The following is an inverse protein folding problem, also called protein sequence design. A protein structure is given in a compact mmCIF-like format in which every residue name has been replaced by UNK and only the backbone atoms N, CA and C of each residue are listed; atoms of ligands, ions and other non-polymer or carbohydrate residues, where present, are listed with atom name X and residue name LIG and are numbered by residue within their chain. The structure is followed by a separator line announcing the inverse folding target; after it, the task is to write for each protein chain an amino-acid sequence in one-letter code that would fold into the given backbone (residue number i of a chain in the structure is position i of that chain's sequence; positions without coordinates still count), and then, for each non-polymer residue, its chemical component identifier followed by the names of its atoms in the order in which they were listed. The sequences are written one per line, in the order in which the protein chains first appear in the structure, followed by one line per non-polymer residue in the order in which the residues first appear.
data_IF_545343572976
#
_entry.id   IF_545343572976
#
_cell.length_a   1.000
_cell.length_b   1.000
_cell.length_c   1.000
_cell.angle_alpha   90.00
_cell.angle_beta   90.00
_cell.angle_gamma   90.00
#
_symmetry.space_group_name_H-M   'P 1'
#
loop_
_entity.id
_entity.type
_entity.pdbx_description
1 polymer ?
#
# COMPACT_ATOMS: atom_id res chain seq x y z
N UNK A 1 20.18 16.16 9.08
CA UNK A 1 19.52 15.92 7.91
C UNK A 1 18.34 16.68 8.24
N UNK A 2 17.93 17.79 6.96
CA UNK A 2 16.78 18.26 7.02
C UNK A 2 15.59 17.09 7.13
N UNK A 3 14.81 17.29 8.17
CA UNK A 3 13.30 16.69 8.62
C UNK A 3 12.71 16.49 7.27
N UNK A 4 12.79 15.32 6.18
CA UNK A 4 12.16 15.33 4.97
C UNK A 4 10.47 15.25 5.74
N UNK A 5 9.76 16.28 5.36
CA UNK A 5 8.57 16.24 6.14
C UNK A 5 7.56 15.10 5.75
N UNK A 6 6.69 15.12 7.02
CA UNK A 6 6.25 13.58 7.36
C UNK A 6 5.11 13.39 6.03
N UNK A 7 4.56 14.46 5.62
CA UNK A 7 3.52 14.75 4.80
C UNK A 7 3.83 15.28 3.26
N UNK A 8 3.69 14.14 2.51
CA UNK A 8 4.00 15.56 0.78
C UNK A 8 3.06 16.74 0.87
N UNK A 9 3.67 18.16 0.44
CA UNK A 9 3.22 19.46 1.05
C UNK A 9 1.80 19.48 -0.51
N UNK A 10 1.04 20.37 0.21
CA UNK A 10 0.01 20.64 -0.55
C UNK A 10 0.04 21.07 -2.24
N UNK A 11 1.42 21.89 -2.50
CA UNK A 11 2.03 22.50 -3.81
C UNK A 11 2.83 21.16 -4.66
N UNK A 12 3.23 20.27 -3.46
CA UNK A 12 3.45 18.87 -4.45
C UNK A 12 2.76 18.09 -5.05
N UNK A 13 1.69 18.06 -4.01
CA UNK A 13 -0.09 17.56 -4.55
C UNK A 13 -0.20 17.92 -5.98
N UNK A 14 -0.12 19.12 -5.44
CA UNK A 14 -1.02 19.86 -6.49
C UNK A 14 -0.19 19.76 -8.09
N UNK A 15 1.35 20.01 -7.95
CA UNK A 15 2.02 19.78 -9.03
C UNK A 15 2.24 18.84 -9.78
N UNK A 16 2.24 17.39 -9.39
CA UNK A 16 2.10 16.39 -9.68
C UNK A 16 0.92 16.22 -10.53
N UNK A 17 -0.49 16.60 -10.19
CA UNK A 17 -1.68 16.55 -10.72
C UNK A 17 -1.61 16.86 -11.93
N UNK A 18 -0.52 18.16 -12.05
CA UNK A 18 -1.02 19.17 -13.48
C UNK A 18 -0.27 18.73 -13.94
N UNK A 19 1.00 17.11 -13.77
CA UNK A 19 1.45 16.97 -14.66
C UNK A 19 1.15 15.78 -15.84
N UNK A 20 1.93 16.17 -17.30
CA UNK A 20 1.42 15.32 -18.42
C UNK A 20 1.41 13.68 -17.89
N UNK A 21 0.80 13.09 -18.35
CA UNK A 21 0.92 11.05 -18.23
C UNK A 21 0.11 10.99 -16.39
N UNK A 22 -0.44 11.82 -15.85
CA UNK A 22 -1.31 12.05 -14.29
C UNK A 22 -2.16 11.02 -14.18
N UNK A 23 -3.49 11.02 -15.55
CA UNK A 23 -4.17 10.50 -15.65
C UNK A 23 -3.63 9.08 -15.97
N UNK A 24 -2.81 8.69 -17.06
CA UNK A 24 -2.23 7.27 -17.28
C UNK A 24 -1.58 6.84 -15.84
N UNK A 25 -0.93 7.36 -15.00
CA UNK A 25 -0.20 6.95 -13.93
C UNK A 25 -1.37 6.01 -12.47
N UNK A 26 -2.85 7.27 -12.96
CA UNK A 26 -3.21 6.77 -11.94
C UNK A 26 -4.38 5.20 -12.05
N UNK A 27 -4.78 5.63 -13.75
CA UNK A 27 -5.52 4.71 -14.50
C UNK A 27 -4.53 3.00 -14.07
N UNK A 28 -3.11 3.69 -14.79
CA UNK A 28 -2.36 1.92 -14.33
C UNK A 28 -2.32 1.69 -12.95
N UNK A 29 -1.93 2.28 -11.80
CA UNK A 29 -1.84 2.05 -10.47
C UNK A 29 -3.23 1.54 -10.18
N UNK A 30 -4.26 2.12 -9.97
CA UNK A 30 -5.94 1.61 -9.64
C UNK A 30 -6.16 0.33 -10.97
N UNK A 31 -6.04 -0.46 -12.05
CA UNK A 31 -6.07 -1.26 -12.39
C UNK A 31 -5.21 -2.18 -11.71
N UNK A 32 -3.82 -1.86 -11.73
CA UNK A 32 -3.03 -2.98 -10.62
C UNK A 32 -3.43 -3.45 -9.51
N UNK A 33 -4.14 -2.38 -8.28
CA UNK A 33 -4.89 -2.58 -7.51
C UNK A 33 -5.67 -3.54 -7.56
N UNK A 34 -6.67 -3.76 -8.45
CA UNK A 34 -7.40 -4.37 -8.66
C UNK A 34 -7.67 -5.92 -9.37
N UNK A 35 -6.66 -5.54 -10.05
CA UNK A 35 -5.87 -6.84 -10.90
C UNK A 35 -5.07 -8.03 -9.40
N UNK A 36 -4.34 -7.13 -8.81
CA UNK A 36 -3.72 -7.76 -7.64
C UNK A 36 -4.69 -8.43 -6.44
N UNK A 37 -5.61 -7.71 -6.79
CA UNK A 37 -6.59 -8.59 -5.56
C UNK A 37 -7.17 -9.62 -6.43
N UNK A 38 -7.61 -9.54 -7.56
CA UNK A 38 -8.89 -10.74 -8.28
C UNK A 38 -7.59 -11.77 -8.31
N UNK A 39 -6.24 -11.30 -8.49
CA UNK A 39 -5.51 -12.92 -8.78
C UNK A 39 -5.28 -13.96 -7.72
N UNK A 40 -5.33 -13.49 -6.21
CA UNK A 40 -4.79 -14.33 -4.79
C UNK A 40 -5.38 -14.21 -4.30
N UNK A 41 -6.37 -15.52 -3.75
CA UNK A 41 -6.98 -15.49 -2.57
C UNK A 41 -6.61 -14.89 -1.37
N UNK A 42 -5.41 -15.37 -1.28
CA UNK A 42 -3.73 -14.95 0.14
C UNK A 42 -3.80 -13.29 -0.02
N UNK A 43 -3.95 -12.57 -1.22
CA UNK A 43 -3.77 -11.38 -0.96
C UNK A 43 -5.31 -10.90 -0.97
N UNK A 44 -6.46 -11.51 -0.91
CA UNK A 44 -7.75 -11.24 -1.00
C UNK A 44 -8.18 -10.59 0.37
N UNK A 45 -7.87 -11.69 1.50
CA UNK A 45 -7.85 -11.97 2.65
C UNK A 45 -6.41 -11.18 3.39
N UNK A 46 -5.93 -10.45 2.60
CA UNK A 46 -4.66 -9.87 3.19
C UNK A 46 -4.45 -8.35 2.51
N UNK A 47 -5.65 -7.64 1.82
CA UNK A 47 -5.57 -6.62 0.97
C UNK A 47 -7.31 -6.34 1.34
N UNK A 48 -7.93 -6.54 2.40
CA UNK A 48 -9.39 -6.56 2.47
C UNK A 48 -9.68 -5.13 2.91
N UNK A 49 -8.78 -4.65 3.54
CA UNK A 49 -9.10 -3.53 4.02
C UNK A 49 -8.08 -2.93 4.91
N UNK A 50 -8.13 -1.39 5.10
CA UNK A 50 -6.51 -0.50 5.82
C UNK A 50 -5.74 -1.60 6.80
N UNK A 51 -6.25 -1.97 7.64
CA UNK A 51 -5.32 -2.98 8.57
C UNK A 51 -5.11 -3.97 8.07
N UNK A 52 -5.77 -5.20 7.01
CA UNK A 52 -4.85 -6.41 6.38
C UNK A 52 -3.89 -5.39 5.95
N UNK A 53 -4.15 -5.09 4.63
CA UNK A 53 -3.14 -4.22 3.92
C UNK A 53 -1.89 -3.80 4.35
N UNK A 54 -1.79 -3.07 5.83
CA UNK A 54 -0.78 -2.90 6.84
C UNK A 54 -0.21 -3.94 7.25
N UNK A 55 -0.99 -5.04 7.52
CA UNK A 55 -0.37 -5.91 8.73
C UNK A 55 0.69 -6.21 8.20
N UNK A 56 1.25 -6.65 6.32
CA UNK A 56 2.35 -7.73 5.79
C UNK A 56 3.60 -6.81 5.98
N UNK A 57 3.26 -4.97 5.98
CA UNK A 57 4.10 -4.09 6.09
C UNK A 57 4.38 -3.90 7.19
N UNK A 58 4.00 -3.89 8.42
CA UNK A 58 4.49 -4.15 9.37
C UNK A 58 5.57 -5.02 10.40
N UNK A 59 4.95 -6.05 9.89
CA UNK A 59 5.72 -7.25 9.74
C UNK A 59 7.44 -7.47 9.59
N UNK A 60 7.81 -6.93 7.78
CA UNK A 60 8.89 -6.40 7.25
C UNK A 60 9.26 -5.44 8.21
N UNK A 61 8.53 -4.33 8.35
CA UNK A 61 9.40 -3.64 9.21
C UNK A 61 9.88 -3.37 10.14
N UNK A 62 9.21 -4.54 11.42
CA UNK A 62 9.82 -5.40 12.50
C UNK A 62 10.57 -6.11 12.15
N UNK A 63 10.98 -7.18 10.91
CA UNK A 63 11.99 -7.80 10.77
C UNK A 63 13.57 -7.11 10.53
N UNK A 64 12.89 -6.17 9.51
CA UNK A 64 14.33 -5.23 9.35
C UNK A 64 15.05 -3.75 10.28
N UNK A 65 13.81 -3.22 11.45
CA UNK A 65 13.86 -2.80 12.47
C UNK A 65 15.24 -3.39 13.17
N UNK A 66 16.66 -3.02 13.29
CA UNK A 66 17.37 -3.37 14.52
C UNK A 66 16.80 -3.77 15.93
N UNK A 67 17.15 -4.33 16.20
CA UNK A 67 17.41 -5.22 17.93
C UNK A 67 18.60 -4.56 18.46
N UNK A 68 18.38 -3.80 19.43
CA UNK A 68 19.30 -4.63 20.31
C UNK A 68 19.80 -5.49 20.83
N UNK A 69 21.13 -5.77 21.02
CA UNK A 69 21.36 -7.32 21.19
C UNK A 69 21.28 -8.35 20.56
N UNK A 70 21.29 -8.26 19.10
CA UNK A 70 20.95 -9.10 18.21
C UNK A 70 20.24 -10.04 18.25
N UNK A 71 18.82 -9.57 18.52
CA UNK A 71 17.76 -10.57 18.35
C UNK A 71 16.69 -10.12 17.22
N UNK A 72 15.89 -10.64 16.88
CA UNK A 72 14.95 -10.29 15.62
C UNK A 72 13.56 -9.83 16.44
N UNK A 73 13.45 -8.95 15.79
CA UNK A 73 12.51 -7.60 15.78
C UNK A 73 11.00 -7.85 15.64
N UNK A 74 11.25 -8.73 14.85
CA UNK A 74 9.75 -9.50 14.55
C UNK A 74 9.29 -10.87 15.39
N UNK A 75 8.40 -10.58 16.54
CA UNK A 75 7.93 -11.86 17.40
C UNK A 75 6.60 -11.61 17.09
N UNK A 76 5.82 -11.97 18.09
CA UNK A 76 4.16 -12.05 18.17
C UNK A 76 3.48 -10.84 19.20
N UNK A 77 4.85 -10.95 19.74
CA UNK A 77 4.95 -9.90 20.84
C UNK A 77 4.13 -8.27 20.12
N UNK A 78 5.76 -7.99 19.77
CA UNK A 78 6.14 -6.82 19.16
C UNK A 78 5.01 -6.57 18.21
N UNK A 79 4.85 -7.61 16.89
CA UNK A 79 3.52 -7.39 15.92
C UNK A 79 2.01 -7.08 16.73
N UNK A 80 1.66 -7.26 18.01
CA UNK A 80 0.34 -6.90 18.57
C UNK A 80 0.76 -5.79 19.41
N UNK A 81 1.95 -5.52 20.11
CA UNK A 81 2.13 -3.94 20.32
C UNK A 81 1.75 -2.80 19.46
N UNK A 82 2.56 -3.17 17.82
CA UNK A 82 2.79 -2.40 17.14
C UNK A 82 1.06 -2.27 16.99
N UNK A 83 0.25 -3.31 16.33
CA UNK A 83 -1.31 -3.14 15.91
C UNK A 83 -1.56 -2.23 16.96
N UNK A 84 -1.23 -2.64 18.18
CA UNK A 84 -2.12 -1.76 19.43
C UNK A 84 -1.91 0.50 19.10
N UNK A 85 -0.54 0.10 19.01
CA UNK A 85 -0.21 1.57 18.69
C UNK A 85 -0.41 2.30 17.78
N UNK A 86 -0.48 1.54 16.98
CA UNK A 86 -1.09 2.14 15.38
C UNK A 86 -2.44 1.89 15.05
N UNK A 87 -3.49 1.78 16.23
CA UNK A 87 -4.70 1.31 15.89
C UNK A 87 -5.13 0.43 14.78
N UNK A 88 -4.51 -0.53 14.22
CA UNK A 88 -4.84 -1.46 12.90
C UNK A 88 -5.41 -1.86 13.67
N UNK A 89 -5.41 -3.26 14.98
CA UNK A 89 -6.41 -4.52 14.80
C UNK A 89 -6.42 -4.53 16.24
N UNK A 90 -7.57 -5.59 17.16
CA UNK A 90 -7.01 -5.80 18.24
C UNK A 90 -6.42 -7.32 18.65
N UNK A 91 -6.01 -7.52 19.79
CA UNK A 91 -4.63 -8.57 19.94
C UNK A 91 -5.39 -9.92 19.54
N UNK A 92 -6.47 -10.09 19.48
CA UNK A 92 -6.55 -11.50 18.99
C UNK A 92 -6.90 -11.29 17.46
N UNK A 93 -7.40 -10.27 16.37
CA UNK A 93 -7.36 -10.16 15.68
C UNK A 93 -5.59 -10.00 14.67
N UNK A 94 -5.08 -9.85 15.32
CA UNK A 94 -3.46 -9.89 15.15
C UNK A 94 -3.09 -11.47 15.33
N UNK A 95 -3.37 -11.99 16.11
CA UNK A 95 -3.15 -13.07 16.42
C UNK A 95 -3.33 -14.60 15.00
N UNK A 96 -5.04 -14.38 14.78
CA UNK A 96 -5.24 -14.31 13.60
C UNK A 96 -4.88 -14.41 12.17
N UNK A 97 -4.39 -13.27 12.06
CA UNK A 97 -3.42 -12.77 11.28
C UNK A 97 -2.42 -13.11 10.78
N UNK A 98 -1.62 -13.26 11.69
CA UNK A 98 -0.33 -14.39 12.09
C UNK A 98 -0.56 -15.69 11.53
N UNK A 99 -1.42 -16.40 12.53
CA UNK A 99 -1.93 -17.56 12.08
C UNK A 99 -2.21 -18.34 10.72
N UNK A 100 -2.92 -17.05 9.74
CA UNK A 100 -2.99 -17.20 7.92
C UNK A 100 -1.85 -16.80 7.97
N UNK A 101 -1.12 -16.09 8.41
CA UNK A 101 0.64 -15.73 7.66
C UNK A 101 1.23 -17.09 7.38
N UNK A 102 1.84 -17.70 8.68
CA UNK A 102 1.93 -18.25 8.77
C UNK A 102 1.57 -19.78 8.66
N UNK A 103 0.62 -19.85 7.98
CA UNK A 103 -0.66 -21.44 7.40
C UNK A 103 -0.39 -20.98 6.12
N UNK A 104 -0.13 -19.88 5.58
CA UNK A 104 0.24 -19.42 3.82
C UNK A 104 1.10 -19.63 3.80
N UNK A 105 2.08 -20.01 4.33
CA UNK A 105 3.98 -19.76 4.15
C UNK A 105 4.65 -18.47 4.07
N UNK A 106 4.05 -17.30 4.37
CA UNK A 106 4.25 -15.89 4.28
C UNK A 106 5.12 -15.72 5.54
N UNK A 107 5.05 -15.84 7.14
CA UNK A 107 6.27 -15.97 8.13
C UNK A 107 6.49 -17.60 8.85
N UNK A 108 7.67 -17.70 8.90
CA UNK A 108 8.47 -19.16 9.66
C UNK A 108 8.66 -18.61 10.68
N UNK A 109 8.32 -19.47 11.79
CA UNK A 109 8.96 -19.36 13.21
C UNK A 109 10.74 -19.51 13.25
N UNK A 110 11.26 -18.08 13.35
CA UNK A 110 12.75 -18.65 13.82
C UNK A 110 13.38 -19.11 14.65
N UNK A 111 14.84 -20.37 14.58
CA UNK A 111 14.92 -20.74 15.59
C UNK A 111 15.76 -19.82 16.62
N UNK A 112 15.13 -19.98 18.01
CA UNK A 112 15.69 -19.42 19.22
C UNK A 112 15.63 -20.41 20.18
N UNK A 113 16.77 -20.65 21.39
CA UNK A 113 16.92 -20.70 22.63
C UNK A 113 15.82 -20.69 23.71
N UNK A 114 15.15 -19.10 23.80
CA UNK A 114 14.20 -18.91 24.42
C UNK A 114 12.91 -19.36 23.50
N UNK A 115 11.95 -20.19 23.81
CA UNK A 115 10.76 -20.56 22.90
C UNK A 115 9.52 -19.81 23.73
N UNK A 116 9.78 -18.86 24.74
CA UNK A 116 8.61 -17.69 25.34
C UNK A 116 8.45 -16.64 24.14
N UNK A 117 9.36 -16.52 23.52
CA UNK A 117 9.47 -14.85 22.63
C UNK A 117 8.93 -15.18 21.46
N UNK A 118 8.81 -16.24 20.66
CA UNK A 118 8.54 -16.94 19.66
C UNK A 118 8.66 -15.74 18.19
N UNK A 119 9.54 -15.68 18.00
CA UNK A 119 10.39 -14.77 17.04
C UNK A 119 10.05 -15.75 15.58
N UNK A 120 9.99 -14.29 14.90
CA UNK A 120 9.47 -14.68 13.17
C UNK A 120 10.25 -14.37 12.26
N UNK A 121 10.38 -15.09 11.02
CA UNK A 121 10.88 -14.72 9.85
C UNK A 121 10.03 -14.40 8.70
N UNK A 122 9.89 -13.50 8.08
CA UNK A 122 9.43 -12.92 6.46
C UNK A 122 10.06 -14.20 5.60
N UNK A 123 9.44 -14.93 5.07
CA UNK A 123 9.65 -16.02 3.84
C UNK A 123 9.82 -15.45 2.86
N UNK A 124 10.54 -15.33 1.57
CA UNK A 124 11.01 -15.22 0.55
C UNK A 124 9.24 -14.62 -0.66
N UNK A 125 8.90 -15.69 0.34
CA UNK A 125 7.48 -15.45 -0.54
C UNK A 125 6.49 -14.45 -0.23
N UNK A 126 7.21 -13.82 1.01
CA UNK A 126 6.50 -12.42 1.02
C UNK A 126 7.03 -11.51 0.89
N UNK A 127 8.10 -11.33 0.91
CA UNK A 127 9.19 -10.61 0.12
C UNK A 127 8.85 -10.53 -1.24
N UNK A 128 8.62 -11.75 -2.06
CA UNK A 128 8.64 -11.74 -3.43
C UNK A 128 7.46 -11.14 -4.01
N UNK A 129 6.27 -11.01 -2.82
CA UNK A 129 4.13 -10.47 -2.67
C UNK A 129 4.70 -8.91 -2.74
N UNK A 130 5.62 -8.74 -2.05
CA UNK A 130 5.91 -7.28 -1.74
C UNK A 130 6.31 -6.56 -3.05
N UNK A 131 7.61 -6.65 -3.35
CA UNK A 131 8.35 -6.67 -4.92
C UNK A 131 7.44 -6.38 -5.38
N UNK A 132 6.21 -7.27 -6.05
CA UNK A 132 5.69 -7.23 -6.70
C UNK A 132 4.57 -6.00 -6.82
N UNK A 133 3.94 -6.23 -5.49
CA UNK A 133 2.88 -4.86 -5.21
C UNK A 133 3.59 -3.76 -5.40
N UNK A 134 4.97 -3.21 -4.85
CA UNK A 134 5.52 -2.19 -4.81
C UNK A 134 5.93 -1.97 -6.31
N UNK A 135 5.96 -3.10 -7.53
CA UNK A 135 6.55 -2.85 -8.45
C UNK A 135 6.08 -2.31 -9.67
N UNK A 136 4.61 -2.86 -9.55
CA UNK A 136 3.16 -2.05 -10.38
C UNK A 136 2.72 -0.79 -9.92
N UNK A 137 3.19 -0.30 -8.95
CA UNK A 137 3.04 0.93 -8.29
C UNK A 137 4.11 1.77 -9.36
N UNK A 138 5.53 1.10 -9.28
CA UNK A 138 6.40 2.39 -9.33
C UNK A 138 6.24 2.23 -11.16
N UNK A 139 6.01 1.23 -11.89
CA UNK A 139 5.88 1.16 -13.20
C UNK A 139 4.87 2.02 -13.63
N UNK A 140 3.41 2.11 -12.80
CA UNK A 140 2.49 3.00 -12.73
C UNK A 140 3.05 4.54 -12.50
N UNK A 141 4.08 4.82 -11.48
CA UNK A 141 4.66 6.28 -11.84
C UNK A 141 5.58 6.38 -12.80
N UNK A 142 5.64 6.06 -13.57
CA UNK A 142 7.15 6.32 -14.46
C UNK A 142 6.66 7.12 -15.53
N UNK A 143 4.98 7.23 -15.84
CA UNK A 143 4.56 8.54 -16.57
C UNK A 143 4.79 9.58 -16.07
N UNK A 144 4.21 9.97 -14.82
CA UNK A 144 4.75 11.21 -14.55
C UNK A 144 6.06 11.32 -13.71
N UNK A 145 6.82 10.70 -12.69
CA UNK A 145 8.20 10.43 -12.56
C UNK A 145 9.14 9.30 -12.62
N UNK A 146 10.37 10.21 -13.81
CA UNK A 146 11.29 9.14 -14.37
C UNK A 146 12.17 8.61 -13.60
N UNK A 147 12.16 9.28 -12.16
CA UNK A 147 12.59 8.00 -11.27
C UNK A 147 12.20 7.03 -10.69
N UNK A 148 11.23 6.92 -11.23
CA UNK A 148 10.10 5.58 -10.88
C UNK A 148 11.13 4.26 -11.52
N UNK A 149 11.79 4.27 -12.42
CA UNK A 149 12.35 3.89 -13.50
C UNK A 149 13.08 2.86 -12.11
N UNK A 150 14.17 3.56 -11.79
CA UNK A 150 14.98 3.75 -10.81
C UNK A 150 14.64 2.64 -9.15
N UNK A 151 13.77 3.21 -9.27
CA UNK A 151 12.54 2.44 -8.03
C UNK A 151 12.66 1.15 -7.87
N UNK A 152 11.84 0.97 -9.30
CA UNK A 152 11.08 -0.56 -9.63
C UNK A 152 12.68 -1.54 -9.68
N UNK A 153 14.04 -1.10 -10.62
CA UNK A 153 14.94 -1.78 -10.86
C UNK A 153 15.40 -1.84 -9.52
N UNK A 154 15.82 -0.74 -8.60
CA UNK A 154 16.03 -1.29 -6.89
C UNK A 154 15.38 -2.14 -6.11
N UNK A 155 14.06 -2.98 -6.63
CA UNK A 155 13.15 -4.04 -5.77
C UNK A 155 14.35 -5.00 -5.86
N UNK A 156 15.11 -5.19 -6.62
CA UNK A 156 16.25 -6.88 -6.69
C UNK A 156 17.18 -6.16 -6.11
N UNK A 157 17.67 -5.36 -5.28
CA UNK A 157 18.79 -5.52 -4.13
C UNK A 157 17.86 -5.54 -2.94
N UNK A 158 18.65 -6.32 -2.14
CA UNK A 158 18.17 -6.21 -1.04
C UNK A 158 18.58 -5.32 -0.09
N UNK A 159 19.49 -4.10 -0.25
CA UNK A 159 19.47 -3.40 0.86
C UNK A 159 18.68 -1.99 0.34
N UNK A 160 18.11 -2.26 -0.94
CA UNK A 160 16.93 -0.83 -1.13
C UNK A 160 16.05 -1.52 -0.50
N UNK A 161 15.52 -2.94 -0.52
CA UNK A 161 14.28 -3.21 -0.68
C UNK A 161 14.09 -2.89 1.54
N UNK A 162 15.27 -3.43 2.09
CA UNK A 162 15.29 -3.14 3.60
C UNK A 162 15.32 -1.67 3.74
N UNK A 163 15.92 -0.69 3.01
CA UNK A 163 15.94 0.67 3.01
C UNK A 163 14.40 1.47 3.53
N UNK A 164 13.73 1.09 2.29
CA UNK A 164 12.16 1.74 1.89
C UNK A 164 11.34 0.61 2.68
N UNK A 165 11.74 -0.07 3.04
CA UNK A 165 10.30 -0.63 4.23
C UNK A 165 10.60 -0.19 5.60
N UNK A 166 11.94 0.33 5.92
CA UNK A 166 11.80 0.55 6.94
C UNK A 166 11.73 2.42 6.72
N UNK A 167 11.91 3.10 5.94
CA UNK A 167 11.39 4.46 6.08
C UNK A 167 9.96 4.40 5.36
N UNK A 168 9.15 3.74 4.95
CA UNK A 168 8.03 3.54 4.64
C UNK A 168 7.07 3.71 6.05
N UNK A 169 8.08 2.75 6.77
CA UNK A 169 7.03 1.94 8.33
C UNK A 169 7.59 3.20 8.84
N UNK A 170 8.68 4.20 9.06
CA UNK A 170 9.06 4.98 10.40
C UNK A 170 8.20 6.26 9.96
N UNK A 171 7.94 6.74 8.75
CA UNK A 171 6.91 7.85 8.31
C UNK A 171 5.31 7.23 8.86
N UNK A 172 4.89 6.30 9.06
CA UNK A 172 3.56 5.63 8.99
C UNK A 172 3.60 5.84 10.46
N UNK A 173 5.02 5.20 11.03
CA UNK A 173 4.75 5.37 12.66
C UNK A 173 4.72 7.05 13.19
N UNK A 174 5.25 7.61 12.60
CA UNK A 174 5.57 9.02 13.26
C UNK A 174 4.27 9.91 12.26
N UNK A 175 3.03 9.16 11.79
CA UNK A 175 1.93 9.80 11.70
C UNK A 175 1.41 10.06 10.29
N UNK A 176 2.46 10.00 9.06
CA UNK A 176 1.94 10.08 7.80
C UNK A 176 0.82 9.13 7.42
N UNK A 177 -0.03 9.53 6.52
CA UNK A 177 -0.94 8.72 6.43
C UNK A 177 -1.19 8.89 4.31
N UNK A 178 -1.65 8.20 4.22
CA UNK A 178 -2.11 8.98 2.71
C UNK A 178 -2.98 9.31 2.53
N UNK A 179 -4.54 8.86 3.38
CA UNK A 179 -5.70 9.58 3.42
C UNK A 179 -5.73 10.83 3.54
N UNK A 180 -4.57 11.14 5.09
CA UNK A 180 -4.44 12.84 4.94
C UNK A 180 -5.28 13.51 3.84
N UNK A 181 -4.77 13.09 2.58
CA UNK A 181 -4.77 14.17 1.87
C UNK A 181 -6.18 13.54 1.06
N UNK A 182 -7.05 13.39 1.57
CA UNK A 182 -8.48 12.48 0.78
C UNK A 182 -9.25 12.23 2.08
N UNK A 183 -9.34 12.28 3.28
CA UNK A 183 -9.91 11.82 4.08
C UNK A 183 -11.59 11.70 3.78
N UNK A 184 -12.34 12.00 2.72
CA UNK A 184 -13.34 11.66 2.35
C UNK A 184 -13.12 10.22 1.83
N UNK A 185 -12.68 9.44 1.04
CA UNK A 185 -12.27 8.47 0.96
C UNK A 185 -12.09 7.05 2.47
N UNK A 186 -11.84 7.85 3.74
CA UNK A 186 -11.67 6.75 4.40
C UNK A 186 -13.56 6.24 4.79
N UNK A 187 -14.47 5.85 4.06
CA UNK A 187 -15.45 4.41 4.06
C UNK A 187 -15.13 3.83 3.24
N UNK A 188 -14.11 4.13 2.32
CA UNK A 188 -14.25 2.64 1.27
C UNK A 188 -12.33 2.34 1.88
N UNK A 189 -11.75 2.99 2.80
CA UNK A 189 -10.50 2.59 3.20
C UNK A 189 -10.84 1.73 4.33
N UNK A 190 -11.65 2.33 5.25
CA UNK A 190 -11.85 1.53 6.47
C UNK A 190 -12.96 -0.16 6.18
N UNK A 191 -13.67 -0.17 4.69
CA UNK A 191 -14.88 -1.67 4.30
C UNK A 191 -13.91 -2.35 3.68
N UNK A 192 -14.07 -3.73 3.67
CA UNK A 192 -13.75 -4.18 3.14
C UNK A 192 -14.22 -4.88 1.41
N UNK A 193 -12.82 -4.45 0.97
CA UNK A 193 -12.78 -4.19 -0.51
C UNK A 193 -12.99 -3.20 -0.99
N UNK A 194 -13.31 -2.45 -0.24
CA UNK A 194 -13.93 -1.13 -0.43
C UNK A 194 -12.94 0.14 -1.46
N UNK A 195 -11.77 0.03 -1.31
CA UNK A 195 -10.69 0.71 -1.90
C UNK A 195 -10.54 0.26 -3.47
N UNK A 196 -11.16 -1.04 -3.67
CA UNK A 196 -11.04 -1.82 -4.85
C UNK A 196 -12.02 -1.74 -5.38
N UNK A 197 -13.14 -1.88 -4.74
CA UNK A 197 -14.45 -0.77 -5.48
C UNK A 197 -14.68 0.03 -6.33
N UNK A 198 -13.89 1.11 -5.20
CA UNK A 198 -13.88 2.65 -5.50
C UNK A 198 -13.45 2.50 -6.91
N UNK A 199 -12.01 1.66 -6.90
CA UNK A 199 -10.84 1.76 -7.89
C UNK A 199 -11.73 0.67 -9.41
N UNK A 200 -12.88 -0.12 -9.25
CA UNK A 200 -12.83 -0.58 -10.15
C UNK A 200 -14.12 -0.12 -10.95
N UNK A 201 -14.79 1.11 -9.95
CA UNK A 201 -15.74 2.30 -10.58
C UNK A 201 -15.04 2.74 -11.45
N UNK A 202 -14.26 3.54 -11.10
CA UNK A 202 -13.09 4.51 -11.86
C UNK A 202 -12.60 4.29 -12.92
N UNK A 203 -12.90 2.52 -13.25
CA UNK A 203 -11.76 2.10 -14.04
C UNK A 203 -13.09 1.33 -15.43
N UNK A 204 -14.14 1.65 -14.85
CA UNK A 204 -15.61 1.45 -15.61
C UNK A 204 -15.68 2.04 -17.22
N UNK A 205 -15.13 3.40 -17.04
CA UNK A 205 -14.85 4.08 -18.59
C UNK A 205 -13.43 3.36 -19.55
N UNK A 206 -14.13 3.78 -20.55
CA UNK A 206 -13.48 3.41 -21.28
C UNK A 206 -11.48 3.87 -21.53
N UNK A 207 -11.09 3.32 -22.42
CA UNK A 207 -9.32 3.59 -21.97
C UNK A 207 -8.84 5.41 -22.89
N UNK A 208 -10.32 5.74 -23.62
CA UNK A 208 -9.81 6.84 -24.31
C UNK A 208 -10.53 7.61 -23.28
N UNK A 209 -11.57 7.51 -22.26
CA UNK A 209 -11.92 8.66 -21.29
C UNK A 209 -11.22 9.16 -20.50
N UNK A 210 -11.84 10.25 -20.13
CA UNK A 210 -10.66 10.92 -18.06
C UNK A 210 -11.09 9.71 -17.38
N UNK A 211 -10.01 10.05 -16.60
CA UNK A 211 -9.70 9.48 -15.20
C UNK A 211 -9.40 10.23 -14.38
N UNK A 212 -10.42 10.31 -13.03
CA UNK A 212 -11.20 9.39 -12.68
C UNK A 212 -12.51 9.97 -13.82
N UNK A 213 -13.69 8.85 -14.06
CA UNK A 213 -14.43 9.33 -15.31
C UNK A 213 -15.49 10.26 -14.73
N UNK A 214 -15.56 11.33 -15.30
CA UNK A 214 -16.89 12.75 -15.72
C UNK A 214 -17.66 12.54 -15.98
N UNK A 215 -18.18 11.10 -16.70
CA UNK A 215 -19.34 10.81 -17.38
C UNK A 215 -19.95 9.48 -16.50
N UNK A 216 -21.27 9.23 -17.01
CA UNK A 216 -22.02 7.75 -15.88
C UNK A 216 -21.51 6.82 -16.41
N UNK A 217 -20.70 5.89 -15.16
CA UNK A 217 -20.72 4.78 -16.20
C UNK A 217 -21.18 3.79 -15.51
N UNK A 218 -21.38 2.35 -16.42
CA UNK A 218 -22.32 1.30 -15.94
C UNK A 218 -21.51 0.69 -14.62
N UNK A 219 -22.46 0.13 -14.10
CA UNK A 219 -22.28 -0.60 -13.16
C UNK A 219 -23.33 -1.69 -12.46
N UNK A 220 -22.75 -2.49 -11.81
CA UNK A 220 -23.77 -3.85 -11.16
C UNK A 220 -23.15 -4.76 -10.04
N UNK A 221 -24.30 -4.59 -9.06
CA UNK A 221 -24.48 -4.70 -7.34
C UNK A 221 -23.75 -6.02 -7.50
N UNK A 222 -24.37 -6.96 -8.28
CA UNK A 222 -24.46 -8.16 -8.39
C UNK A 222 -22.70 -8.43 -8.81
N UNK A 223 -22.39 -7.81 -9.93
CA UNK A 223 -20.77 -8.01 -10.54
C UNK A 223 -19.97 -7.50 -9.75
N UNK A 224 -19.86 -6.43 -9.08
CA UNK A 224 -18.75 -5.64 -7.49
C UNK A 224 -19.03 -7.31 -6.81
N UNK A 225 -20.32 -7.60 -6.23
CA UNK A 225 -20.65 -8.87 -5.16
C UNK A 225 -19.34 -9.66 -5.27
N UNK A 226 -19.70 -10.12 -6.49
CA UNK A 226 -19.25 -11.51 -7.09
C UNK A 226 -17.84 -11.15 -7.53
N UNK A 227 -17.54 -10.08 -8.18
CA UNK A 227 -15.96 -9.88 -8.32
C UNK A 227 -14.92 -9.63 -7.30
N UNK A 228 -15.91 -8.94 -5.73
CA UNK A 228 -14.86 -8.80 -4.56
C UNK A 228 -14.80 -9.52 -3.58
N UNK A 229 -16.02 -10.92 -3.89
CA UNK A 229 -16.41 -11.76 -2.77
C UNK A 229 -16.54 -11.27 -1.60
N UNK A 230 -17.96 -10.48 -1.98
CA UNK A 230 -18.84 -9.10 -0.48
C UNK A 230 -20.22 -9.83 -1.26
N UNK A 231 -20.52 -9.49 0.07
CA UNK A 231 -22.31 -9.47 0.49
C UNK A 231 -23.06 -8.63 -0.66
N UNK A 232 -24.05 -8.50 -1.92
CA UNK A 232 -24.61 -7.58 -2.20
C UNK A 232 -24.91 -6.23 -0.94
N UNK A 233 -25.06 -6.66 0.16
CA UNK A 233 -26.27 -5.67 0.85
C UNK A 233 -24.80 -4.83 1.55
N UNK A 234 -23.74 -5.66 1.47
CA UNK A 234 -22.04 -4.68 1.62
C UNK A 234 -22.51 -3.82 1.04
N UNK A 235 -21.65 -4.33 -0.24
CA UNK A 235 -22.04 -2.88 -1.59
C UNK A 235 -22.83 -1.77 -1.62
N UNK A 236 -23.86 -2.16 -1.09
CA UNK A 236 -25.04 -1.27 -1.52
C UNK A 236 -24.84 -0.38 -0.11
N UNK A 237 -24.62 -1.21 0.97
CA UNK A 237 -24.33 0.23 1.88
C UNK A 237 -23.18 0.55 1.79
N UNK A 238 -22.18 0.51 1.28
CA UNK A 238 -20.64 1.14 1.09
C UNK A 238 -21.26 2.37 0.11
N UNK A 239 -22.06 2.04 -0.89
CA UNK A 239 -22.25 3.29 -2.09
C UNK A 239 -23.00 3.92 -1.47
N UNK A 240 -24.07 3.52 -0.74
CA UNK A 240 -25.14 4.26 0.18
C UNK A 240 -24.22 5.59 0.93
N UNK A 241 -23.49 4.83 1.74
CA UNK A 241 -22.70 5.66 2.30
C UNK A 241 -21.59 6.80 1.65
N UNK A 242 -21.35 6.22 0.53
CA UNK A 242 -20.36 7.28 -0.71
C UNK A 242 -21.37 8.29 -1.18
N UNK A 243 -22.10 8.05 -1.71
CA UNK A 243 -23.61 8.56 -2.13
C UNK A 243 -24.15 10.04 -1.24
N UNK A 244 -24.26 9.57 0.34
CA UNK A 244 -23.89 10.55 1.69
C UNK A 244 -23.79 11.69 1.43
N UNK A 245 -22.46 11.26 1.37
CA UNK A 245 -21.15 12.58 1.61
C UNK A 245 -20.69 12.69 0.17
N UNK A 246 -21.90 12.56 -0.85
CA UNK A 246 -21.38 13.39 -2.34
C UNK A 246 -20.19 13.01 -2.97
N UNK A 247 -19.68 11.45 -2.99
CA UNK A 247 -18.22 11.28 -3.10
C UNK A 247 -19.63 10.48 -5.22
N UNK A 248 -20.37 10.24 -4.86
CA UNK A 248 -20.93 9.50 -6.18
C UNK A 248 -22.74 9.91 -5.84
N UNK A 249 -23.29 9.64 -7.25
CA UNK A 249 -24.28 9.57 -7.00
C UNK A 249 -25.03 7.83 -7.87
N UNK A 250 -25.85 7.38 -7.94
CA UNK A 250 -26.77 6.07 -8.16
C UNK A 250 -27.75 7.05 -9.17
N UNK A 251 -27.83 6.26 -10.26
CA UNK A 251 -28.68 5.69 -11.21
C UNK A 251 -28.92 4.09 -10.88
N UNK A 252 -29.84 4.25 -12.05
CA UNK A 252 -30.40 3.03 -12.15
C UNK A 252 -29.92 1.96 -12.59
N UNK A 253 -29.32 2.25 -13.69
CA UNK A 253 -27.79 1.39 -14.48
C UNK A 253 -26.42 1.74 -14.57
N UNK A 254 -26.50 3.01 -14.47
CA UNK A 254 -25.01 4.20 -14.47
C UNK A 254 -24.97 4.60 -12.85
N UNK A 255 -24.18 5.09 -12.70
CA UNK A 255 -23.33 5.95 -11.76
C UNK A 255 -22.49 6.92 -12.13
N UNK A 256 -22.38 7.65 -11.40
CA UNK A 256 -21.30 9.04 -11.49
C UNK A 256 -20.92 9.34 -10.36
N UNK A 257 -19.45 9.43 -10.20
CA UNK A 257 -18.30 9.66 -9.58
C UNK A 257 -18.45 11.35 -9.58
N UNK A 258 -18.38 11.72 -8.66
CA UNK A 258 -19.20 13.47 -8.75
C UNK A 258 -17.56 14.10 -8.39
N UNK A 259 -18.04 15.49 -8.65
CA UNK A 259 -16.32 16.41 -8.69
C UNK A 259 -15.34 16.10 -7.09
N UNK A 260 -16.29 16.02 -5.75
CA UNK A 260 -15.68 15.60 -4.71
C UNK A 260 -14.75 14.14 -4.56
N UNK A 261 -15.43 13.14 -5.56
CA UNK A 261 -14.83 11.64 -5.28
C UNK A 261 -13.85 11.77 -5.97
N UNK A 262 -14.01 12.68 -7.11
CA UNK A 262 -12.92 12.50 -8.47
C UNK A 262 -11.89 13.15 -8.06
N UNK A 263 -11.90 14.65 -7.27
CA UNK A 263 -10.61 15.15 -6.86
C UNK A 263 -10.05 14.40 -5.23
N UNK A 264 -10.88 13.72 -4.79
CA UNK A 264 -10.11 12.68 -3.56
C UNK A 264 -9.71 11.64 -4.37
N UNK A 265 -9.80 11.02 -5.19
CA UNK A 265 -8.87 9.63 -6.21
C UNK A 265 -7.55 10.51 -6.39
N UNK A 266 -7.88 11.66 -7.41
CA UNK A 266 -6.70 12.25 -7.79
C UNK A 266 -5.65 12.43 -6.27
N UNK A 267 -5.92 13.29 -5.43
CA UNK A 267 -5.32 13.79 -4.36
C UNK A 267 -4.97 12.63 -3.57
N UNK A 268 -5.37 11.38 -3.35
CA UNK A 268 -5.16 10.43 -2.56
C UNK A 268 -3.44 9.87 -3.51
N UNK A 269 -4.19 9.68 -4.81
CA UNK A 269 -3.27 9.02 -5.73
C UNK A 269 -2.08 9.64 -5.67
N UNK A 270 -1.92 10.92 -5.91
CA UNK A 270 -0.73 11.91 -6.13
C UNK A 270 -0.29 11.82 -4.67
N UNK A 271 -0.58 11.51 -3.29
CA UNK A 271 0.07 11.80 -2.13
C UNK A 271 0.46 10.47 -1.76
N UNK A 272 -0.12 9.65 -2.27
CA UNK A 272 0.14 8.23 -2.06
C UNK A 272 1.96 7.67 -3.15
N UNK A 273 1.97 8.20 -4.03
CA UNK A 273 2.75 8.48 -5.34
C UNK A 273 4.18 9.33 -4.92
N UNK A 274 3.81 10.30 -4.00
CA UNK A 274 4.93 11.65 -3.58
C UNK A 274 5.55 10.28 -2.09
N UNK A 275 4.38 9.98 -1.60
CA UNK A 275 5.08 9.16 -0.47
C UNK A 275 6.18 8.02 -0.96
N UNK A 276 5.53 7.22 -2.16
CA UNK A 276 6.54 6.51 -2.56
C UNK A 276 7.58 6.65 -2.78
N UNK A 277 7.51 7.67 -3.79
CA UNK A 277 9.21 8.32 -4.47
C UNK A 277 10.15 8.86 -3.14
N UNK A 278 9.52 9.70 -2.37
CA UNK A 278 10.13 10.10 -1.11
C UNK A 278 10.86 9.02 -0.59
N UNK A 279 10.49 8.08 -0.20
CA UNK A 279 10.97 6.76 0.73
C UNK A 279 11.88 6.22 -0.25
N UNK A 280 11.78 5.68 -1.60
CA UNK A 280 12.65 5.59 -2.44
C UNK A 280 13.64 6.41 -3.00
N UNK A 281 13.55 7.40 -2.95
CA UNK A 281 14.57 8.42 -2.63
C UNK A 281 15.53 8.29 -1.65
N UNK A 282 15.31 7.96 -0.44
CA UNK A 282 15.89 7.71 0.80
C UNK A 282 16.73 6.40 0.89
N UNK A 283 15.88 5.69 -0.06
CA UNK A 283 16.62 3.96 0.07
C UNK A 283 17.45 4.35 -0.93
N UNK A 284 17.25 4.74 -2.07
CA UNK A 284 18.65 4.73 -3.34
C UNK A 284 19.76 5.38 -2.83
N UNK A 285 19.68 5.91 -2.09
CA UNK A 285 20.79 7.10 -1.27
C UNK A 285 21.53 6.02 0.02
N UNK A 286 21.00 5.64 0.38
CA UNK A 286 21.52 4.69 1.60
C UNK A 286 22.07 3.34 0.90
N UNK A 287 21.14 2.42 0.25
CA UNK A 287 21.98 1.36 -0.83
C UNK A 287 23.21 1.95 -1.08
N UNK A 288 23.09 2.84 -2.07
CA UNK A 288 24.45 3.40 -2.51
C UNK A 288 25.38 3.42 -1.59
N UNK A 289 24.94 4.15 -0.33
CA UNK A 289 26.19 4.56 0.29
C UNK A 289 26.53 2.98 1.22
N UNK A 290 26.14 1.90 1.57
CA UNK A 290 26.39 0.57 1.75
C UNK A 290 27.11 -0.34 0.69
N UNK A 291 27.15 -0.20 -0.71
CA UNK A 291 27.51 -0.44 -1.54
C UNK A 291 29.28 0.04 -1.94
N UNK A 292 29.32 1.23 -1.36
CA UNK A 292 30.71 2.01 -1.75
C UNK A 292 32.00 1.57 -0.42
N UNK A 293 31.00 1.37 1.20
CA UNK A 293 31.41 0.78 2.38
C UNK A 293 32.02 -0.70 1.51
N UNK A 294 30.99 -1.20 1.54
CA UNK A 294 31.24 -2.86 1.03
C UNK A 294 32.80 -3.13 -0.04
N UNK A 295 32.91 -2.28 -0.93
CA UNK A 295 33.81 -2.13 -2.07
C UNK A 295 34.92 -1.45 -0.98
N UNK A 296 34.98 -0.27 -0.37
CA UNK A 296 36.11 -0.05 0.26
C UNK A 296 36.97 -0.37 1.05
N UNK A 297 36.13 -1.73 1.88
CA UNK A 297 36.57 -2.80 2.52
C UNK A 297 37.15 -4.05 1.80
N UNK A 298 36.43 -4.62 0.95
CA UNK A 298 37.16 -5.75 -0.01
C UNK A 298 38.32 -4.69 -0.68
N UNK A 299 39.01 -3.27 -0.89
CA UNK A 299 39.55 -2.90 -1.79
C UNK A 299 40.81 -2.93 -0.72
N UNK A 300 40.14 -2.83 0.28
CA UNK A 300 41.64 -2.45 1.64
C UNK A 300 42.13 -4.15 2.14
N UNK A 301 41.54 -5.00 1.53
CA UNK A 301 42.02 -6.61 2.02
C UNK A 301 42.69 -7.28 1.19
N UNK A 302 43.20 -6.81 -0.03
CA UNK A 302 43.45 -7.16 -1.02
C UNK A 302 45.22 -6.97 -1.59
#
# INVERSE_FOLDING_TARGET
MPMTALRPSPDAVARLRGMPGFDQAMRASTAAAVRLYRGDRILNALLSDRARALFPHVALYLHFAEQRDGELGLTVGAMKEMCARLDLCSAGRCEAMLALMRATGLVAAAANLDRRRRPLVPTDKLIALHRERWGVQFDAMSAVLPAAVAYRAGLNDPAFVKHFVLELGRRFIAGARVLDGAPELEPFAERTAGMVILFSLAQSAGPDDAFPPDSPVPYSINGLATRFSVSRKHVLTLLRVAEEKGLLVRGTDAMSILPLGRDAIERMLATMFLYMAECADVALQAAGREGHATDAVATLSA
#
